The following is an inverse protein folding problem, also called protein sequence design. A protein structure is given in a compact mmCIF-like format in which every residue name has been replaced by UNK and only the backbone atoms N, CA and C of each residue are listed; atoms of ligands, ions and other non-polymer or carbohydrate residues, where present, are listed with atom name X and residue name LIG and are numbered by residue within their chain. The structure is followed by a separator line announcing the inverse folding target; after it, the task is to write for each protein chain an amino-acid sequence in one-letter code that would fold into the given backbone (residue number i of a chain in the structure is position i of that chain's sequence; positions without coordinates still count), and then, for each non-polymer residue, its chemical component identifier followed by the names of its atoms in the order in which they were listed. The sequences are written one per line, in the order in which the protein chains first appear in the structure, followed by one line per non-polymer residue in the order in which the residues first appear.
data_IF_414850375699
#
_entry.id   IF_414850375699
#
_cell.length_a   1.000
_cell.length_b   1.000
_cell.length_c   1.000
_cell.angle_alpha   90.00
_cell.angle_beta   90.00
_cell.angle_gamma   90.00
#
_symmetry.space_group_name_H-M   'P 1'
#
loop_
_entity.id
_entity.type
_entity.pdbx_description
1 polymer ?
#
# COMPACT_ATOMS: atom_id res chain seq x y z
N UNK A 1 -15.57 -8.70 -4.88
CA UNK A 1 -14.90 -8.14 -3.50
C UNK A 1 -14.55 -6.58 -4.75
N UNK A 2 -15.25 -5.64 -4.03
CA UNK A 2 -14.72 -4.26 -4.60
C UNK A 2 -13.69 -4.04 -3.34
N UNK A 3 -12.12 -3.92 -3.72
CA UNK A 3 -11.35 -3.69 -2.92
C UNK A 3 -11.16 -1.99 -2.96
N UNK A 4 -10.52 -1.37 -1.97
CA UNK A 4 -10.42 0.02 -2.57
C UNK A 4 -8.95 0.24 -3.29
N UNK A 5 -9.36 1.06 -4.18
CA UNK A 5 -7.56 1.58 -5.01
C UNK A 5 -6.63 1.77 -3.57
N UNK A 6 -5.45 0.67 -4.26
CA UNK A 6 -4.07 0.99 -3.43
C UNK A 6 -2.89 1.27 -4.98
N UNK A 7 -2.26 1.84 -4.52
CA UNK A 7 -0.75 1.96 -5.49
C UNK A 7 0.00 0.60 -6.03
N UNK A 8 -0.15 -0.17 -7.08
CA UNK A 8 0.22 -1.87 -7.41
C UNK A 8 -0.63 -2.25 -7.24
N UNK A 9 -2.06 -2.19 -6.78
CA UNK A 9 -2.95 -3.46 -6.32
C UNK A 9 -3.33 -3.83 -8.00
N UNK A 10 -3.49 -4.48 -8.22
CA UNK A 10 -4.31 -5.38 -9.10
C UNK A 10 -5.82 -5.67 -9.24
N UNK A 11 -6.52 -4.95 -9.90
CA UNK A 11 -8.00 -5.47 -9.68
C UNK A 11 -8.50 -6.56 -10.48
N UNK A 12 -9.59 -7.91 -9.66
CA UNK A 12 -9.67 -9.01 -10.53
C UNK A 12 -10.82 -9.02 -10.98
N UNK A 13 -11.06 -8.07 -12.65
CA UNK A 13 -12.18 -7.84 -13.20
C UNK A 13 -13.31 -8.82 -13.43
N UNK A 14 -12.62 -10.36 -13.64
CA UNK A 14 -12.98 -11.41 -13.74
C UNK A 14 -12.78 -12.70 -12.47
N UNK A 15 -12.10 -12.09 -11.56
CA UNK A 15 -12.45 -12.93 -10.66
C UNK A 15 -11.07 -14.65 -10.68
N UNK A 16 -11.60 -15.62 -10.36
CA UNK A 16 -10.86 -16.70 -10.79
C UNK A 16 -10.80 -17.38 -11.97
N UNK A 17 -11.11 -16.81 -13.33
CA UNK A 17 -11.54 -17.10 -14.54
C UNK A 17 -10.70 -17.58 -15.52
N UNK A 18 -8.95 -17.54 -14.96
CA UNK A 18 -7.65 -17.53 -15.56
C UNK A 18 -7.57 -18.90 -16.08
N UNK A 19 -7.69 -18.49 -17.80
CA UNK A 19 -6.89 -20.30 -17.96
C UNK A 19 -5.68 -20.18 -18.31
N UNK A 20 -4.04 -19.61 -17.95
CA UNK A 20 -3.08 -19.80 -16.94
C UNK A 20 -2.83 -18.66 -16.05
N UNK A 21 -1.99 -19.04 -15.25
CA UNK A 21 -1.91 -18.64 -13.92
C UNK A 21 -0.62 -18.12 -13.96
N UNK A 22 0.01 -16.70 -13.92
CA UNK A 22 0.89 -16.06 -13.90
C UNK A 22 1.36 -15.93 -12.32
N UNK A 23 3.15 -15.88 -11.83
CA UNK A 23 3.74 -15.42 -10.63
C UNK A 23 2.76 -13.96 -10.22
N UNK A 24 2.63 -13.21 -11.12
CA UNK A 24 2.12 -11.62 -10.69
C UNK A 24 0.61 -11.65 -10.48
N UNK A 25 -0.19 -12.94 -10.89
CA UNK A 25 -1.87 -13.50 -10.70
C UNK A 25 -1.20 -14.13 -9.21
N UNK A 26 -0.86 -14.47 -8.72
CA UNK A 26 -0.58 -15.27 -7.31
C UNK A 26 -0.19 -14.52 -6.25
N UNK A 27 0.72 -13.23 -6.53
CA UNK A 27 0.98 -12.25 -5.56
C UNK A 27 -0.40 -11.08 -5.93
N UNK A 28 -0.85 -10.95 -6.54
CA UNK A 28 -2.09 -10.15 -6.89
C UNK A 28 -2.84 -10.40 -5.64
N UNK A 29 -3.17 -11.63 -6.09
CA UNK A 29 -4.20 -12.70 -5.22
C UNK A 29 -3.50 -12.93 -3.62
N UNK A 30 -2.93 -13.14 -3.63
CA UNK A 30 -2.24 -13.00 -1.88
C UNK A 30 -2.54 -11.98 -1.38
N UNK A 31 -2.45 -10.70 -2.10
CA UNK A 31 -2.85 -9.24 -1.24
C UNK A 31 -4.52 -9.06 -1.01
N UNK A 32 -5.60 -9.70 -1.59
CA UNK A 32 -6.61 -9.80 -1.38
C UNK A 32 -7.71 -10.91 -1.16
N UNK A 33 -7.31 -12.07 -1.51
CA UNK A 33 -7.96 -13.64 -1.13
C UNK A 33 -8.50 -13.61 0.15
N UNK A 34 -7.61 -13.36 1.62
CA UNK A 34 -7.63 -13.82 2.56
C UNK A 34 -9.28 -13.12 2.94
N UNK A 35 -9.74 -11.78 2.91
CA UNK A 35 -10.71 -11.45 3.18
C UNK A 35 -12.06 -11.92 2.58
N UNK A 36 -11.80 -12.17 1.58
CA UNK A 36 -12.96 -12.59 -0.04
C UNK A 36 -13.45 -14.09 0.46
N UNK A 37 -12.77 -14.89 1.62
CA UNK A 37 -13.04 -16.20 1.57
C UNK A 37 -13.46 -16.60 3.06
N UNK A 38 -13.74 -15.03 3.82
CA UNK A 38 -14.36 -15.13 5.23
C UNK A 38 -15.82 -15.40 5.20
N UNK A 39 -16.86 -16.31 5.91
CA UNK A 39 -17.82 -16.47 5.79
C UNK A 39 -18.35 -17.47 4.70
N UNK A 40 -17.41 -17.71 3.94
CA UNK A 40 -18.24 -18.52 2.33
C UNK A 40 -16.97 -20.10 2.51
N UNK A 41 -15.98 -20.23 3.86
CA UNK A 41 -15.55 -21.45 3.77
C UNK A 41 -15.56 -21.44 5.52
N UNK A 42 -15.31 -23.12 6.45
CA UNK A 42 -14.49 -23.32 7.50
C UNK A 42 -14.01 -22.05 7.70
N UNK A 43 -14.03 -21.60 9.29
CA UNK A 43 -12.94 -20.55 9.73
C UNK A 43 -11.40 -21.52 10.05
N UNK A 44 -11.61 -22.35 9.93
CA UNK A 44 -9.95 -22.95 10.34
C UNK A 44 -9.38 -22.99 8.40
N UNK A 45 -9.96 -22.65 7.02
CA UNK A 45 -9.39 -23.19 6.35
C UNK A 45 -8.96 -21.21 5.87
N UNK A 46 -9.48 -20.48 6.84
CA UNK A 46 -9.17 -18.63 6.51
C UNK A 46 -8.09 -18.70 7.32
N UNK A 47 -7.90 -19.60 8.26
CA UNK A 47 -7.05 -19.63 8.93
C UNK A 47 -5.21 -20.33 8.16
N UNK A 48 -5.87 -21.46 7.57
CA UNK A 48 -4.51 -22.29 6.79
C UNK A 48 -4.27 -21.18 6.00
N UNK A 49 -4.85 -21.13 5.39
CA UNK A 49 -4.40 -19.63 4.81
C UNK A 49 -3.75 -18.12 4.89
N UNK A 50 -4.20 -18.01 5.97
CA UNK A 50 -3.46 -16.80 7.13
C UNK A 50 -1.98 -17.34 7.35
N UNK A 51 -2.22 -18.19 8.17
CA UNK A 51 -0.96 -18.51 8.77
C UNK A 51 0.18 -18.82 7.21
N UNK A 52 -0.30 -19.52 6.44
CA UNK A 52 0.66 -19.76 5.40
C UNK A 52 1.03 -18.23 4.27
N UNK A 53 0.43 -17.41 4.83
CA UNK A 53 0.38 -16.16 4.00
C UNK A 53 1.25 -15.18 5.58
N UNK A 54 1.05 -15.78 6.06
CA UNK A 54 2.39 -15.50 7.62
C UNK A 54 3.71 -15.90 7.01
N UNK A 55 3.65 -16.90 6.71
CA UNK A 55 5.09 -17.32 6.75
C UNK A 55 5.44 -16.99 5.51
N UNK A 56 5.06 -16.71 4.07
CA UNK A 56 5.15 -16.03 3.24
C UNK A 56 5.99 -14.99 3.08
N UNK A 57 5.25 -13.91 3.97
CA UNK A 57 5.58 -12.67 3.96
C UNK A 57 7.22 -12.59 5.58
N UNK A 58 7.68 -13.34 6.35
CA UNK A 58 8.25 -13.62 7.42
C UNK A 58 9.53 -13.92 6.62
N UNK A 59 9.46 -14.97 5.73
CA UNK A 59 10.40 -15.40 5.01
C UNK A 59 11.01 -14.88 3.74
N UNK A 60 10.10 -13.55 3.46
CA UNK A 60 10.77 -12.60 2.22
C UNK A 60 11.59 -11.07 3.11
N UNK A 61 11.62 -10.84 4.54
CA UNK A 61 12.14 -9.88 4.98
C UNK A 61 13.65 -9.81 4.92
N UNK A 62 13.75 -8.75 4.54
CA UNK A 62 15.39 -8.59 4.04
C UNK A 62 16.47 -8.77 5.25
N UNK A 63 16.25 -9.02 6.46
CA UNK A 63 16.55 -9.37 7.95
C UNK A 63 15.86 -10.03 8.81
N UNK A 64 16.55 -11.42 8.65
CA UNK A 64 16.13 -12.25 9.62
C UNK A 64 16.45 -12.71 11.03
N UNK A 65 15.67 -12.45 11.91
CA UNK A 65 16.73 -12.36 13.49
C UNK A 65 16.09 -13.55 13.83
N UNK A 66 16.33 -13.83 14.95
CA UNK A 66 16.18 -15.02 15.92
C UNK A 66 14.70 -15.08 16.20
N UNK A 67 13.86 -13.82 16.73
CA UNK A 67 12.88 -13.88 17.03
C UNK A 67 12.04 -13.81 15.30
N UNK A 68 12.27 -13.67 14.33
CA UNK A 68 11.72 -13.96 12.91
C UNK A 68 11.55 -15.67 12.58
N UNK A 69 13.03 -15.98 12.77
CA UNK A 69 13.12 -17.46 12.57
C UNK A 69 11.92 -18.04 14.09
N UNK A 70 11.80 -17.85 14.85
CA UNK A 70 10.52 -18.23 15.75
C UNK A 70 9.34 -17.85 15.50
N UNK A 71 9.07 -16.91 14.73
CA UNK A 71 7.87 -16.72 14.10
C UNK A 71 7.90 -17.11 12.82
N UNK A 72 8.54 -17.90 12.20
CA UNK A 72 8.78 -18.84 10.72
C UNK A 72 8.23 -19.98 11.20
N UNK A 73 8.70 -20.60 12.33
CA UNK A 73 8.28 -22.17 12.94
C UNK A 73 7.19 -21.80 13.57
N UNK A 74 6.56 -20.66 14.01
CA UNK A 74 5.55 -20.80 14.88
C UNK A 74 4.22 -20.50 13.51
N UNK A 75 4.39 -20.07 12.75
CA UNK A 75 3.87 -20.07 11.11
C UNK A 75 3.68 -21.17 10.71
N UNK A 76 4.57 -21.94 10.55
CA UNK A 76 4.72 -23.35 9.64
C UNK A 76 4.01 -24.21 10.66
N UNK A 77 3.84 -24.44 12.04
CA UNK A 77 3.54 -24.95 12.84
C UNK A 77 1.71 -25.09 12.94
N UNK A 78 1.46 -23.39 13.09
CA UNK A 78 -0.26 -23.11 12.93
C UNK A 78 -0.59 -23.60 11.79
N UNK A 79 0.42 -23.20 10.72
CA UNK A 79 -0.47 -23.72 8.57
C UNK A 79 -0.56 -25.41 9.12
N UNK A 80 0.10 -26.56 9.73
CA UNK A 80 0.44 -27.39 9.68
C UNK A 80 -1.08 -28.00 10.54
N UNK A 81 -1.21 -27.62 11.06
CA UNK A 81 -2.39 -27.46 12.36
C UNK A 81 -4.03 -27.50 11.61
N UNK A 82 -3.92 -26.20 11.30
CA UNK A 82 -4.85 -25.21 10.43
C UNK A 82 -5.49 -26.13 9.24
N UNK A 83 -4.28 -26.67 8.45
CA UNK A 83 -4.42 -27.11 7.04
C UNK A 83 -5.34 -28.07 6.84
N UNK A 84 -5.46 -29.40 8.10
CA UNK A 84 -6.21 -30.39 8.31
C UNK A 84 -7.53 -30.41 7.99
N UNK A 85 -7.72 -29.13 8.06
CA UNK A 85 -9.04 -29.05 7.33
C UNK A 85 -9.94 -29.35 6.03
N UNK A 86 -8.72 -29.07 5.32
CA UNK A 86 -8.96 -29.27 3.42
C UNK A 86 -8.51 -31.04 4.02
N UNK A 87 -8.14 -31.73 4.71
CA UNK A 87 -8.09 -33.08 4.59
C UNK A 87 -10.10 -33.72 4.87
N UNK A 88 -10.23 -33.24 6.21
CA UNK A 88 -11.57 -33.43 6.92
C UNK A 88 -12.96 -33.26 6.40
N UNK A 89 -12.55 -31.97 5.42
CA UNK A 89 -13.66 -31.83 4.25
C UNK A 89 -14.01 -32.32 3.22
N UNK A 90 -12.69 -33.21 2.85
CA UNK A 90 -12.71 -33.98 1.53
C UNK A 90 -12.21 -33.39 0.78
N UNK A 91 -11.61 -32.23 0.63
CA UNK A 91 -10.85 -31.28 -0.45
C UNK A 91 -9.26 -32.09 -0.75
N UNK A 92 -8.92 -32.72 0.43
CA UNK A 92 -7.57 -33.35 0.27
C UNK A 92 -7.86 -34.51 0.97
N UNK A 93 -8.57 -35.44 0.60
CA UNK A 93 -8.11 -36.69 1.53
C UNK A 93 -7.57 -37.45 1.44
N UNK A 94 -6.36 -37.71 0.39
CA UNK A 94 -5.01 -38.50 0.46
C UNK A 94 -3.86 -37.66 1.10
N UNK A 95 -4.16 -36.45 1.78
CA UNK A 95 -3.07 -35.84 2.52
C UNK A 95 -2.65 -34.84 2.00
N UNK A 96 -1.40 -34.57 2.23
CA UNK A 96 -0.52 -33.69 2.01
C UNK A 96 0.96 -34.10 1.74
N UNK A 97 1.11 -35.29 1.64
CA UNK A 97 2.39 -35.70 1.38
C UNK A 97 2.90 -35.56 -0.42
N UNK A 98 2.25 -35.31 -0.98
CA UNK A 98 1.96 -34.67 -2.73
C UNK A 98 2.79 -33.78 -2.72
N UNK A 99 3.00 -32.74 -1.92
CA UNK A 99 2.85 -31.44 -2.06
C UNK A 99 3.98 -30.90 -1.70
N UNK A 100 5.41 -30.79 -2.72
CA UNK A 100 6.74 -30.84 -2.15
C UNK A 100 6.99 -29.74 -2.34
N UNK A 101 6.00 -28.27 -2.36
CA UNK A 101 5.83 -26.44 -2.01
C UNK A 101 5.72 -26.95 -0.67
N UNK A 102 4.51 -27.23 -0.28
CA UNK A 102 4.44 -27.03 0.84
C UNK A 102 4.90 -28.13 2.24
N UNK A 103 5.91 -29.01 1.54
CA UNK A 103 6.86 -29.96 2.80
C UNK A 103 8.24 -28.78 2.54
N UNK A 104 8.46 -28.34 1.56
CA UNK A 104 9.86 -27.41 1.50
C UNK A 104 9.76 -26.62 2.53
N UNK A 105 8.69 -25.86 3.26
CA UNK A 105 8.16 -24.96 4.06
C UNK A 105 8.78 -25.54 5.72
N UNK A 106 9.43 -26.45 5.78
CA UNK A 106 9.92 -27.02 7.70
C UNK A 106 11.60 -26.60 6.64
N UNK A 107 11.88 -26.50 5.89
CA UNK A 107 13.55 -26.37 5.39
C UNK A 107 13.83 -24.96 5.45
N UNK A 108 13.37 -24.05 5.62
CA UNK A 108 13.50 -22.65 5.57
C UNK A 108 13.97 -22.56 7.08
N UNK A 109 13.88 -22.44 8.49
CA UNK A 109 14.57 -22.91 9.26
C UNK A 109 15.86 -22.74 9.20
N UNK A 110 16.20 -23.68 8.78
CA UNK A 110 17.86 -24.03 8.85
C UNK A 110 18.24 -23.78 7.97
N UNK A 111 17.36 -23.62 6.74
CA UNK A 111 18.00 -22.91 5.21
C UNK A 111 18.60 -21.70 6.06
N UNK A 112 18.26 -20.60 6.61
CA UNK A 112 17.86 -19.22 6.80
C UNK A 112 19.61 -19.41 7.79
N UNK A 113 19.00 -19.98 8.50
CA UNK A 113 20.67 -20.04 9.70
C UNK A 113 21.47 -20.21 8.90
N UNK A 114 21.93 -20.96 7.79
CA UNK A 114 22.91 -21.52 7.49
C UNK A 114 23.52 -21.17 6.26
N UNK A 115 22.57 -20.00 5.58
CA UNK A 115 22.45 -19.33 3.99
C UNK A 115 22.27 -17.79 4.20
N UNK A 116 21.72 -17.58 5.47
CA UNK A 116 20.86 -15.94 5.61
C UNK A 116 19.39 -15.97 5.00
N UNK A 117 18.97 -14.61 4.85
CA UNK A 117 17.84 -14.07 4.66
C UNK A 117 17.51 -14.58 3.04
N UNK A 118 16.28 -14.87 2.28
CA UNK A 118 16.35 -15.76 1.14
C UNK A 118 15.85 -14.63 -0.15
N UNK A 119 15.61 -13.38 0.41
CA UNK A 119 15.36 -12.51 -0.20
C UNK A 119 16.59 -12.08 -1.24
N UNK A 120 16.13 -12.20 -2.22
CA UNK A 120 17.00 -11.74 -3.56
C UNK A 120 17.85 -13.44 -4.20
N UNK A 121 17.39 -14.30 -3.47
CA UNK A 121 18.00 -15.38 -4.19
C UNK A 121 16.80 -16.02 -5.10
N UNK A 122 15.41 -15.58 -5.68
CA UNK A 122 14.63 -15.82 -6.24
C UNK A 122 15.15 -15.94 -7.85
N UNK A 123 14.78 -16.73 -8.38
CA UNK A 123 14.76 -17.31 -10.21
C UNK A 123 13.92 -16.38 -10.61
N UNK A 124 13.73 -15.43 -10.11
CA UNK A 124 13.16 -14.15 -10.79
C UNK A 124 14.00 -13.34 -11.76
N UNK A 125 15.10 -13.11 -10.92
CA UNK A 125 16.66 -12.51 -11.84
C UNK A 125 16.82 -12.90 -12.86
N UNK A 126 16.87 -14.45 -13.21
CA UNK A 126 17.41 -14.80 -14.06
C UNK A 126 16.24 -14.67 -14.62
N UNK A 127 14.85 -15.21 -14.73
CA UNK A 127 14.02 -15.12 -15.49
C UNK A 127 14.20 -13.66 -16.47
N UNK A 128 13.90 -12.36 -15.33
CA UNK A 128 13.98 -11.25 -15.93
C UNK A 128 15.40 -10.51 -16.89
N UNK A 129 16.83 -11.57 -16.61
CA UNK A 129 17.34 -11.53 -17.89
C UNK A 129 17.08 -12.16 -18.82
N UNK A 130 16.83 -13.62 -18.36
CA UNK A 130 16.05 -14.18 -19.74
C UNK A 130 14.82 -13.87 -20.88
N UNK A 131 14.04 -12.98 -20.20
CA UNK A 131 13.24 -12.03 -20.91
C UNK A 131 14.27 -11.16 -21.69
N UNK A 132 15.09 -10.04 -20.99
CA UNK A 132 15.78 -9.20 -22.78
C UNK A 132 16.92 -10.02 -22.84
N UNK A 133 17.66 -10.77 -22.88
CA UNK A 133 18.79 -11.42 -23.39
C UNK A 133 18.04 -12.44 -24.10
N UNK A 134 16.55 -13.20 -24.01
CA UNK A 134 16.54 -14.60 -25.17
C UNK A 134 14.97 -14.32 -25.39
N UNK A 135 13.88 -13.72 -24.78
CA UNK A 135 12.46 -13.69 -25.50
C UNK A 135 12.69 -12.40 -26.25
N UNK A 136 13.03 -11.14 -25.80
CA UNK A 136 13.04 -9.88 -26.50
C UNK A 136 13.95 -10.09 -28.39
N UNK A 137 15.25 -10.47 -28.04
CA UNK A 137 15.88 -10.59 -29.31
C UNK A 137 15.55 -11.88 -30.00
N UNK A 138 15.06 -12.98 -29.49
CA UNK A 138 14.08 -14.00 -30.40
C UNK A 138 12.63 -13.48 -31.34
N UNK A 139 11.86 -12.52 -30.76
CA UNK A 139 10.33 -12.13 -31.09
C UNK A 139 11.06 -11.17 -32.24
N UNK A 140 12.20 -10.29 -31.70
CA UNK A 140 13.04 -9.59 -32.77
C UNK A 140 13.62 -10.22 -34.31
N UNK A 141 14.20 -11.32 -34.04
CA UNK A 141 14.92 -12.06 -35.38
C UNK A 141 14.14 -12.29 -36.22
N UNK A 142 14.16 -13.31 -37.30
CA UNK A 142 13.66 -13.71 -38.16
C UNK A 142 12.83 -15.48 -37.84
N UNK A 143 13.40 -15.88 -36.61
CA UNK A 143 12.67 -17.05 -36.27
C UNK A 143 13.58 -18.45 -37.05
N UNK A 144 14.17 -17.95 -37.69
CA UNK A 144 15.03 -19.24 -38.30
C UNK A 144 16.44 -18.60 -38.43
N UNK A 145 17.10 -19.96 -37.80
CA UNK A 145 18.35 -19.76 -37.40
C UNK A 145 18.79 -18.85 -36.26
N UNK A 146 17.69 -18.08 -35.44
CA UNK A 146 17.94 -17.02 -34.86
C UNK A 146 19.10 -16.58 -34.27
N UNK A 147 19.46 -17.34 -33.58
CA UNK A 147 20.79 -17.30 -32.80
C UNK A 147 21.75 -16.44 -32.93
N UNK A 148 22.05 -16.57 -33.84
CA UNK A 148 23.57 -15.43 -34.60
C UNK A 148 22.89 -13.93 -34.56
N UNK A 149 21.58 -13.88 -35.17
CA UNK A 149 20.97 -12.57 -35.26
C UNK A 149 20.48 -12.00 -33.04
N UNK A 150 20.10 -13.08 -32.51
CA UNK A 150 20.02 -12.72 -30.79
C UNK A 150 21.04 -12.20 -30.19
N UNK A 151 22.63 -12.83 -30.59
CA UNK A 151 23.43 -12.45 -29.62
C UNK A 151 23.97 -11.24 -30.74
N UNK A 152 24.05 -10.93 -31.55
CA UNK A 152 24.38 -9.58 -32.31
C UNK A 152 23.61 -8.45 -31.62
N UNK A 153 22.38 -8.83 -31.46
CA UNK A 153 21.48 -8.32 -30.78
C UNK A 153 21.63 -7.91 -29.31
N UNK A 154 22.02 -8.52 -28.78
CA UNK A 154 22.39 -8.48 -27.32
C UNK A 154 23.94 -7.26 -26.96
N UNK A 155 24.81 -7.68 -27.59
CA UNK A 155 26.38 -7.32 -28.21
C UNK A 155 25.78 -5.49 -28.54
N UNK A 156 24.61 -5.42 -29.47
CA UNK A 156 24.37 -3.95 -29.50
C UNK A 156 23.82 -3.03 -28.49
N UNK A 157 23.29 -4.32 -27.36
CA UNK A 157 22.26 -3.60 -26.56
C UNK A 157 23.36 -2.91 -25.42
N UNK A 158 24.28 -4.04 -25.30
CA UNK A 158 25.34 -3.74 -23.86
C UNK A 158 26.54 -2.65 -24.47
N UNK A 159 26.59 -2.18 -25.84
CA UNK A 159 27.73 -1.13 -26.06
C UNK A 159 26.74 -0.28 -26.18
N UNK A 160 25.91 -0.10 -26.63
CA UNK A 160 24.54 1.41 -26.21
C UNK A 160 25.04 1.45 -25.01
N UNK A 161 24.91 0.55 -24.09
CA UNK A 161 24.58 0.72 -22.63
C UNK A 161 26.18 1.10 -22.28
N UNK A 162 27.06 0.58 -22.53
CA UNK A 162 28.20 1.30 -21.66
C UNK A 162 28.70 2.60 -22.66
N UNK A 163 28.23 2.65 -24.17
CA UNK A 163 28.52 4.40 -24.40
C UNK A 163 27.38 5.20 -24.28
N UNK A 164 26.09 4.79 -23.34
CA UNK A 164 25.72 5.87 -22.53
C UNK A 164 26.14 6.03 -21.18
N UNK A 165 26.69 5.45 -20.59
CA UNK A 165 27.89 5.33 -19.37
C UNK A 165 28.53 6.64 -19.74
N UNK A 166 29.38 6.16 -20.21
CA UNK A 166 30.78 7.35 -20.84
C UNK A 166 29.95 8.74 -21.30
N UNK A 167 28.92 8.65 -21.84
CA UNK A 167 28.30 10.31 -22.13
C UNK A 167 28.01 10.76 -20.49
N UNK A 168 27.35 10.09 -19.60
CA UNK A 168 26.86 10.79 -18.54
C UNK A 168 27.87 10.76 -18.12
N UNK A 169 29.21 9.97 -17.76
CA UNK A 169 30.49 10.30 -17.00
C UNK A 169 30.88 11.58 -17.48
N UNK A 170 30.77 12.17 -18.96
CA UNK A 170 31.72 13.38 -19.93
C UNK A 170 30.40 14.27 -19.50
N UNK A 171 28.88 14.52 -18.68
CA UNK A 171 27.72 15.14 -18.94
C UNK A 171 27.48 15.58 -20.44
N UNK A 172 27.82 14.99 -21.21
CA UNK A 172 27.11 14.86 -22.70
C UNK A 172 25.65 14.00 -22.34
N UNK A 173 25.51 13.66 -21.32
CA UNK A 173 23.81 12.92 -21.60
C UNK A 173 23.15 13.54 -20.44
N UNK A 174 22.27 14.00 -19.51
CA UNK A 174 21.64 14.16 -18.26
C UNK A 174 21.42 12.55 -18.12
N UNK A 175 21.68 12.06 -16.32
CA UNK A 175 21.40 10.90 -15.79
C UNK A 175 20.14 10.79 -15.95
N UNK A 176 19.99 9.77 -16.41
CA UNK A 176 18.37 9.08 -16.20
C UNK A 176 18.13 9.24 -14.47
N UNK A 177 17.39 9.98 -14.25
CA UNK A 177 16.64 9.98 -12.83
C UNK A 177 16.26 8.48 -12.55
N UNK A 178 16.85 8.28 -11.67
CA UNK A 178 16.98 6.32 -11.31
C UNK A 178 15.80 5.74 -11.75
N UNK A 179 15.46 5.55 -13.05
CA UNK A 179 14.80 4.78 -13.77
C UNK A 179 14.71 3.38 -12.90
N UNK A 180 13.20 2.81 -12.15
CA UNK A 180 13.37 1.67 -11.84
C UNK A 180 14.16 0.62 -13.40
N UNK A 181 13.82 -1.03 -12.40
CA UNK A 181 14.41 -1.78 -13.20
C UNK A 181 13.39 -2.17 -14.32
N UNK A 182 13.69 -2.44 -15.46
CA UNK A 182 12.33 -1.93 -16.85
C UNK A 182 11.20 -3.04 -16.28
N UNK A 183 10.58 -2.56 -16.24
CA UNK A 183 9.21 -2.96 -15.82
C UNK A 183 8.71 -3.89 -16.60
N UNK A 184 8.01 -5.12 -15.59
CA UNK A 184 7.55 -6.56 -16.14
C UNK A 184 6.89 -5.96 -17.76
N UNK A 185 7.38 -6.76 -18.70
CA UNK A 185 6.55 -6.98 -19.54
C UNK A 185 5.04 -6.50 -19.92
N UNK A 186 4.60 -5.56 -20.51
CA UNK A 186 2.28 -5.75 -20.89
C UNK A 186 2.52 -7.42 -20.89
N UNK A 187 1.80 -7.62 -20.21
CA UNK A 187 0.89 -8.80 -20.98
C UNK A 187 0.71 -8.80 -21.96
N UNK A 188 0.58 -10.32 -22.96
CA UNK A 188 -0.03 -10.22 -24.31
C UNK A 188 -0.60 -9.19 -24.41
N UNK A 189 -1.20 -9.15 -25.73
CA UNK A 189 -2.74 -8.38 -25.64
C UNK A 189 -3.85 -8.84 -25.62
N UNK A 190 -4.30 -8.79 -24.84
CA UNK A 190 -5.61 -8.98 -24.29
C UNK A 190 -6.89 -8.37 -25.32
N UNK A 191 -7.59 -9.24 -25.81
CA UNK A 191 -8.38 -8.79 -27.09
C UNK A 191 -9.02 -7.46 -26.54
N UNK A 192 -9.51 -6.66 -27.99
CA UNK A 192 -9.96 -5.80 -27.98
C UNK A 192 -10.78 -5.34 -26.47
N UNK A 193 -10.39 -4.24 -25.58
CA UNK A 193 -11.28 -4.27 -24.23
C UNK A 193 -10.72 -3.55 -23.39
N UNK A 194 -9.47 -3.43 -22.89
CA UNK A 194 -8.81 -3.15 -21.90
C UNK A 194 -7.86 -1.81 -22.62
N UNK A 195 -8.26 -0.77 -22.90
CA UNK A 195 -6.90 0.46 -22.97
C UNK A 195 -6.23 0.48 -21.63
N UNK A 196 -4.64 0.07 -21.95
CA UNK A 196 -3.89 -0.02 -20.91
C UNK A 196 -3.09 1.18 -21.39
N UNK A 197 -3.50 2.60 -20.26
CA UNK A 197 -3.03 3.47 -20.10
C UNK A 197 -1.70 3.19 -19.54
N UNK A 198 -1.15 4.60 -19.98
CA UNK A 198 0.28 4.60 -19.41
C UNK A 198 0.36 4.67 -17.92
N UNK A 199 0.66 3.82 -16.91
CA UNK A 199 1.18 3.57 -15.48
C UNK A 199 2.05 5.09 -15.30
N UNK A 200 1.18 6.00 -15.31
CA UNK A 200 2.44 6.93 -14.17
C UNK A 200 2.93 6.36 -12.96
N UNK A 201 4.07 6.26 -11.92
CA UNK A 201 4.95 5.97 -11.27
C UNK A 201 4.38 6.13 -9.84
N UNK A 202 3.03 5.63 -9.63
CA UNK A 202 2.47 5.75 -8.74
C UNK A 202 2.88 5.66 -7.61
N UNK A 203 4.66 4.59 -7.32
CA UNK A 203 5.26 4.40 -6.22
C UNK A 203 5.94 3.16 -6.85
N UNK A 204 7.35 3.64 -6.12
CA UNK A 204 8.63 2.50 -6.67
C UNK A 204 9.91 3.04 -5.66
N UNK A 205 11.61 2.75 -6.48
CA UNK A 205 11.79 2.97 -5.81
C UNK A 205 12.89 4.06 -5.46
N UNK A 206 13.48 4.68 -4.64
CA UNK A 206 14.09 5.59 -4.91
C UNK A 206 15.47 6.01 -4.47
N UNK A 207 16.14 6.62 -4.54
CA UNK A 207 17.79 6.72 -4.70
C UNK A 207 17.94 8.17 -3.51
N UNK A 208 17.19 8.37 -1.85
CA UNK A 208 17.80 9.17 -0.73
C UNK A 208 18.22 8.56 0.18
N UNK A 209 18.62 9.54 1.24
CA UNK A 209 19.53 9.15 2.33
C UNK A 209 18.56 8.40 3.17
N UNK A 210 18.53 7.46 4.00
CA UNK A 210 17.93 6.67 4.59
C UNK A 210 16.63 7.86 5.78
N UNK A 211 15.53 7.49 5.47
CA UNK A 211 14.16 8.05 6.34
C UNK A 211 13.34 7.11 6.75
N UNK A 212 12.79 7.32 8.26
CA UNK A 212 12.59 5.81 9.00
C UNK A 212 10.61 5.89 8.14
N UNK A 213 10.37 7.42 7.79
CA UNK A 213 9.03 7.74 7.23
C UNK A 213 9.13 9.35 7.04
N UNK A 214 8.60 10.31 5.72
CA UNK A 214 8.68 11.80 5.15
C UNK A 214 7.31 11.22 4.38
N UNK A 215 6.39 12.35 4.62
CA UNK A 215 5.34 12.81 3.76
C UNK A 215 5.28 14.13 3.54
N UNK A 216 5.31 14.62 2.10
CA UNK A 216 5.54 15.73 1.93
C UNK A 216 4.53 16.27 0.59
N UNK A 217 3.53 17.38 0.74
CA UNK A 217 2.64 17.83 -0.28
C UNK A 217 3.46 18.05 -1.53
N UNK A 218 2.64 17.49 -2.85
CA UNK A 218 3.22 18.03 -3.76
C UNK A 218 3.57 19.50 -4.08
N UNK A 219 4.50 19.36 -5.03
CA UNK A 219 5.50 20.71 -5.17
C UNK A 219 4.22 21.99 -5.81
N UNK A 220 3.03 21.69 -5.88
CA UNK A 220 2.15 22.41 -6.91
C UNK A 220 1.03 22.34 -6.06
N UNK A 221 0.36 23.79 -5.53
CA UNK A 221 -1.10 23.49 -5.35
C UNK A 221 -1.83 23.46 -6.56
N UNK A 222 -3.30 23.24 -6.09
CA UNK A 222 -3.99 22.42 -7.16
C UNK A 222 -4.38 24.04 -8.02
N UNK A 223 -4.99 24.16 -9.24
CA UNK A 223 -5.06 25.11 -9.83
C UNK A 223 -6.69 25.31 -10.35
N UNK A 224 -6.75 26.63 -10.31
CA UNK A 224 -8.12 27.27 -10.23
C UNK A 224 -9.18 26.07 -9.35
N UNK A 225 -9.10 26.47 -8.00
CA UNK A 225 -9.74 25.48 -6.52
C UNK A 225 -9.64 27.12 -6.41
N UNK A 226 -10.97 27.77 -5.51
CA UNK A 226 -10.84 28.71 -4.53
C UNK A 226 -9.56 28.63 -3.26
N UNK A 227 -9.62 29.76 -2.93
CA UNK A 227 -8.57 30.07 -1.99
C UNK A 227 -8.82 30.60 -0.57
N UNK A 228 -10.11 31.25 -0.47
CA UNK A 228 -10.44 31.99 1.27
C UNK A 228 -11.26 30.59 1.73
N UNK A 229 -11.18 30.68 2.88
CA UNK A 229 -11.64 29.41 3.88
C UNK A 229 -12.99 29.09 3.55
N UNK A 230 -14.05 29.96 3.50
CA UNK A 230 -15.44 29.75 3.55
C UNK A 230 -15.52 29.36 1.99
N UNK A 231 -15.04 29.96 0.49
CA UNK A 231 -15.32 29.16 -0.65
C UNK A 231 -14.83 27.85 -0.56
N UNK A 232 -13.63 27.60 0.24
CA UNK A 232 -12.84 26.33 -0.20
C UNK A 232 -13.72 25.12 1.18
N UNK A 233 -14.36 25.46 2.12
CA UNK A 233 -14.99 24.62 2.60
C UNK A 233 -16.57 24.73 2.30
N UNK A 234 -16.61 25.27 1.17
CA UNK A 234 -18.11 25.07 0.24
C UNK A 234 -17.51 24.06 -1.21
N UNK A 235 -16.84 24.64 -1.27
CA UNK A 235 -15.67 23.39 -2.30
C UNK A 235 -15.62 22.19 -1.58
N UNK A 236 -14.88 22.11 -0.66
CA UNK A 236 -14.51 20.95 -0.36
C UNK A 236 -15.85 20.09 0.26
N UNK A 237 -16.97 20.47 0.94
CA UNK A 237 -18.50 20.43 1.28
C UNK A 237 -17.94 20.09 2.42
N UNK A 238 -17.40 21.00 3.29
CA UNK A 238 -16.82 20.98 4.56
C UNK A 238 -17.77 22.07 5.16
N UNK A 239 -18.72 22.27 5.54
CA UNK A 239 -18.95 23.51 6.62
C UNK A 239 -17.98 23.80 7.75
N UNK A 240 -17.29 22.77 8.84
CA UNK A 240 -16.90 22.96 9.78
C UNK A 240 -15.43 23.40 9.48
N UNK A 241 -14.96 23.17 8.02
CA UNK A 241 -13.65 23.50 7.62
C UNK A 241 -12.93 24.94 8.43
N UNK A 242 -13.27 25.87 8.58
CA UNK A 242 -12.72 26.61 9.42
C UNK A 242 -12.84 26.71 11.15
N UNK A 243 -13.47 26.08 11.25
CA UNK A 243 -13.50 25.28 12.68
C UNK A 243 -12.25 24.38 12.95
N UNK A 244 -12.19 23.74 12.37
CA UNK A 244 -11.40 22.78 11.73
C UNK A 244 -9.73 22.99 11.88
N UNK A 245 -10.07 24.07 11.19
CA UNK A 245 -8.24 24.53 11.07
C UNK A 245 -8.14 25.52 12.64
N UNK A 246 -8.92 25.94 13.05
CA UNK A 246 -8.49 27.12 14.09
C UNK A 246 -8.56 25.60 15.30
N UNK A 247 -9.21 24.32 15.48
CA UNK A 247 -8.46 23.67 16.72
C UNK A 247 -7.06 23.26 16.35
N UNK A 248 -7.18 22.75 15.21
CA UNK A 248 -5.42 22.17 14.21
C UNK A 248 -4.43 23.59 15.18
N UNK A 249 -5.03 24.86 14.64
CA UNK A 249 -4.17 25.84 15.08
C UNK A 249 -3.71 25.71 16.63
N UNK A 250 -4.61 25.35 17.51
CA UNK A 250 -4.52 25.44 18.77
C UNK A 250 -3.57 23.99 19.27
N UNK A 251 -3.92 22.88 18.98
CA UNK A 251 -2.93 21.91 18.96
C UNK A 251 -1.28 22.38 18.52
N UNK A 252 -1.21 23.06 17.35
CA UNK A 252 0.01 23.43 17.22
C UNK A 252 0.94 24.38 17.97
N UNK A 253 -0.31 25.29 18.42
CA UNK A 253 0.45 26.81 19.67
C UNK A 253 0.78 26.26 20.71
N UNK A 254 -0.53 24.49 21.23
CA UNK A 254 -0.09 24.39 22.17
C UNK A 254 0.43 22.77 22.43
N UNK A 255 1.20 22.27 22.34
CA UNK A 255 1.98 20.69 21.89
C UNK A 255 1.45 20.61 23.62
N UNK A 256 2.01 20.78 24.61
CA UNK A 256 1.64 20.26 25.66
C UNK A 256 0.87 20.54 26.39
N UNK A 257 -0.53 20.16 26.18
CA UNK A 257 -2.27 20.22 25.89
C UNK A 257 -2.66 19.24 26.72
N UNK A 258 -2.87 18.78 28.04
CA UNK A 258 -3.01 17.43 28.66
C UNK A 258 -4.52 17.42 27.62
N UNK A 259 -4.57 15.92 27.30
CA UNK A 259 -5.66 15.34 27.17
C UNK A 259 -6.79 15.81 27.53
N UNK A 260 -8.12 16.34 26.75
CA UNK A 260 -9.61 17.03 27.05
C UNK A 260 -9.26 18.04 27.31
N UNK A 261 -7.79 18.75 26.96
CA UNK A 261 -7.87 20.20 26.33
C UNK A 261 -7.47 20.52 25.22
N UNK A 262 -7.62 19.45 24.14
CA UNK A 262 -7.13 19.51 22.86
C UNK A 262 -8.09 20.59 22.39
N UNK A 263 -7.51 20.88 21.03
CA UNK A 263 -8.29 21.97 20.58
C UNK A 263 -9.93 21.53 20.18
N UNK A 264 -10.05 20.45 19.46
CA UNK A 264 -11.40 20.02 19.36
C UNK A 264 -12.19 20.04 20.91
N UNK A 265 -11.70 19.84 22.31
CA UNK A 265 -12.17 19.72 23.68
C UNK A 265 -12.58 21.45 24.29
N UNK A 266 -12.34 22.39 23.56
CA UNK A 266 -11.96 23.82 24.50
C UNK A 266 -13.44 24.46 23.28
N UNK A 267 -13.33 25.34 23.65
CA UNK A 267 -14.72 26.53 23.24
C UNK A 267 -13.55 27.39 21.60
N UNK A 268 -14.36 27.04 21.03
CA UNK A 268 -14.25 28.05 19.50
C UNK A 268 -13.61 29.42 19.73
N UNK A 269 -14.20 29.97 20.59
CA UNK A 269 -13.48 31.78 21.07
C UNK A 269 -12.45 31.87 21.44
N UNK A 270 -11.69 30.86 21.92
CA UNK A 270 -10.40 29.92 23.04
C UNK A 270 -9.34 29.59 22.01
N UNK A 271 -9.86 29.16 20.52
CA UNK A 271 -8.89 29.05 19.45
C UNK A 271 -8.50 30.15 19.15
N UNK A 272 -7.67 29.90 18.60
CA UNK A 272 -6.90 31.35 17.70
C UNK A 272 -7.55 31.38 16.77
N UNK A 273 -7.52 33.08 16.55
CA UNK A 273 -8.38 33.40 15.42
C UNK A 273 -7.69 32.96 14.18
N UNK A 274 -8.46 32.88 13.10
CA UNK A 274 -8.31 32.80 11.64
C UNK A 274 -9.64 33.67 10.70
N UNK A 275 -8.68 34.47 9.91
CA UNK A 275 -9.86 35.51 9.61
C UNK A 275 -10.48 34.16 8.10
N UNK A 276 -12.10 34.14 8.01
CA UNK A 276 -12.72 33.68 7.09
C UNK A 276 -12.22 33.88 5.23
N UNK A 277 -11.51 35.15 5.46
CA UNK A 277 -10.85 35.69 4.03
C UNK A 277 -9.50 34.90 4.34
N UNK A 278 -8.43 33.92 5.24
CA UNK A 278 -7.66 33.30 5.07
C UNK A 278 -6.91 32.52 3.97
N UNK A 279 -6.16 32.70 3.58
CA UNK A 279 -5.73 32.18 2.45
C UNK A 279 -5.28 30.70 2.27
N UNK A 280 -5.93 29.69 2.46
CA UNK A 280 -5.81 28.11 2.27
C UNK A 280 -5.24 27.64 0.50
N UNK A 281 -4.44 26.75 0.93
CA UNK A 281 -3.75 26.00 -0.81
C UNK A 281 -4.46 24.76 -1.09
N UNK A 282 -4.98 24.05 -1.14
CA UNK A 282 -5.50 22.41 -1.29
C UNK A 282 -4.56 22.32 -2.70
N UNK A 283 -4.18 21.00 -2.05
CA UNK A 283 -3.08 19.77 -2.91
C UNK A 283 -3.36 18.66 -2.94
N UNK A 284 -3.51 17.76 -4.64
CA UNK A 284 -4.39 16.84 -4.83
C UNK A 284 -3.25 15.81 -4.40
N UNK A 285 -2.35 16.10 -4.34
CA UNK A 285 -1.40 14.71 -3.43
C UNK A 285 -0.66 15.23 -2.36
N UNK A 286 -0.09 13.76 -1.71
CA UNK A 286 1.28 13.95 -0.93
C UNK A 286 1.90 12.80 -1.17
N UNK A 287 3.22 13.43 -1.08
CA UNK A 287 4.15 12.21 -1.31
C UNK A 287 5.06 11.08 -0.24
N UNK A 288 4.64 10.04 0.21
CA UNK A 288 5.31 9.10 1.51
C UNK A 288 6.66 8.68 1.01
N UNK A 289 7.77 8.57 1.71
CA UNK A 289 9.33 8.50 1.08
C UNK A 289 9.26 7.67 2.60
N UNK A 290 9.70 6.07 2.40
CA UNK A 290 9.97 5.48 3.63
C UNK A 290 11.14 4.23 3.20
N UNK A 291 11.86 3.50 4.43
CA UNK A 291 12.77 2.75 4.30
C UNK A 291 11.93 1.57 4.26
N UNK A 292 12.28 0.42 3.13
CA UNK A 292 11.28 -0.72 3.01
C UNK A 292 12.27 -1.62 2.10
N UNK A 293 13.19 -2.31 2.76
CA UNK A 293 14.38 -2.93 1.99
C UNK A 293 13.58 -4.11 1.39
N UNK A 294 12.63 -4.82 2.23
CA UNK A 294 12.22 -5.86 1.91
C UNK A 294 11.24 -6.02 0.56
N UNK A 295 11.13 -4.81 0.07
CA UNK A 295 10.48 -4.46 -1.27
C UNK A 295 11.12 -4.13 -2.53
N UNK A 296 10.59 -3.83 -3.29
CA UNK A 296 11.46 -3.88 -4.49
C UNK A 296 11.78 -1.61 -4.19
N UNK A 297 13.03 -1.69 -3.37
CA UNK A 297 13.79 -0.43 -3.19
C UNK A 297 15.10 0.19 -3.71
N UNK A 298 15.03 1.99 -3.45
CA UNK A 298 17.10 2.22 -4.02
C UNK A 298 17.74 1.48 -3.70
N UNK A 299 18.88 2.44 -3.96
CA UNK A 299 20.28 1.70 -3.62
C UNK A 299 20.22 2.07 -1.81
N UNK A 300 19.52 2.92 -1.16
CA UNK A 300 19.26 2.59 0.16
C UNK A 300 18.56 1.90 0.77
N UNK A 301 17.79 1.32 0.13
CA UNK A 301 16.62 0.94 0.75
C UNK A 301 15.16 1.47 0.91
N UNK A 302 15.29 2.78 -0.14
CA UNK A 302 13.56 3.51 0.04
C UNK A 302 13.31 3.46 -0.97
N UNK A 303 12.14 3.15 -0.47
CA UNK A 303 10.28 3.30 -1.60
C UNK A 303 9.86 4.94 -1.21
N UNK A 304 9.37 5.27 -2.37
CA UNK A 304 8.31 6.03 -2.31
C UNK A 304 6.83 5.81 -2.69
N UNK A 305 5.73 6.41 -2.37
CA UNK A 305 4.34 6.34 -2.84
C UNK A 305 3.53 7.35 -2.47
N UNK A 306 2.86 7.85 -3.77
CA UNK A 306 1.81 8.18 -4.13
C UNK A 306 0.15 8.25 -3.07
N UNK A 307 -0.17 9.17 -2.49
CA UNK A 307 -1.42 9.63 -1.54
C UNK A 307 -2.35 10.60 -2.33
N UNK A 308 -3.35 10.37 -2.59
CA UNK A 308 -4.37 11.18 -3.26
C UNK A 308 -5.48 11.63 -2.34
N UNK A 309 -6.01 12.83 -2.80
CA UNK A 309 -7.05 13.57 -2.30
C UNK A 309 -7.65 14.48 -3.38
N UNK A 310 -8.23 13.44 -4.13
CA UNK A 310 -8.77 14.30 -5.70
C UNK A 310 -10.22 14.22 -5.83
N UNK A 311 -10.99 14.71 -6.13
CA UNK A 311 -12.92 14.99 -6.53
C UNK A 311 -13.02 14.20 -7.78
N UNK A 312 -12.07 14.09 -8.89
CA UNK A 312 -11.98 13.03 -9.84
C UNK A 312 -10.76 12.82 -10.42
N UNK A 313 -10.60 11.19 -10.59
CA UNK A 313 -9.73 10.64 -10.93
C UNK A 313 -9.47 9.83 -12.19
N UNK A 314 -8.86 10.24 -13.72
CA UNK A 314 -8.95 9.74 -14.81
C UNK A 314 -9.85 10.13 -15.44
N UNK A 315 -11.01 11.68 -15.27
CA UNK A 315 -12.13 11.58 -15.08
C UNK A 315 -13.26 10.83 -15.30
N UNK A 316 -12.75 9.91 -14.22
CA UNK A 316 -13.83 8.99 -13.14
C UNK A 316 -13.91 9.95 -12.10
N UNK A 317 -14.21 8.71 -11.06
CA UNK A 317 -15.27 9.01 -9.64
C UNK A 317 -13.46 9.76 -9.06
N UNK A 318 -13.98 10.04 -7.44
CA UNK A 318 -13.05 10.71 -6.31
C UNK A 318 -12.42 9.69 -5.96
N UNK A 319 -11.37 9.82 -5.39
CA UNK A 319 -10.65 9.06 -4.89
C UNK A 319 -9.83 9.73 -3.67
N UNK A 320 -9.73 9.10 -2.94
CA UNK A 320 -9.54 9.44 -1.61
C UNK A 320 -8.77 8.45 -0.83
N UNK A 321 -7.56 8.52 -0.39
CA UNK A 321 -6.61 7.23 -0.15
C UNK A 321 -6.67 7.36 1.37
N UNK A 322 -6.57 5.94 2.12
CA UNK A 322 -6.07 6.06 3.55
C UNK A 322 -5.01 6.07 3.57
N UNK A 323 -4.56 6.01 4.71
CA UNK A 323 -3.21 6.57 5.45
C UNK A 323 -3.05 6.04 7.12
N UNK A 324 -1.93 5.42 7.43
CA UNK A 324 -1.19 5.05 8.50
C UNK A 324 -0.70 6.27 8.92
N UNK A 325 -0.83 6.34 10.60
CA UNK A 325 -0.38 7.89 10.98
C UNK A 325 0.30 7.18 12.11
N UNK A 326 1.53 7.81 12.77
CA UNK A 326 1.89 7.67 13.82
C UNK A 326 1.19 7.82 14.65
N UNK A 327 0.80 6.97 16.07
CA UNK A 327 0.38 7.14 17.68
C UNK A 327 1.42 7.80 18.62
N UNK A 328 0.39 8.28 19.57
CA UNK A 328 1.64 8.86 20.76
C UNK A 328 2.19 8.29 22.11
N UNK A 329 1.76 6.98 21.71
CA UNK A 329 2.44 5.93 22.46
C UNK A 329 3.64 4.83 22.06
N UNK A 330 4.80 5.47 22.37
CA UNK A 330 6.06 5.13 22.41
C UNK A 330 6.13 3.45 23.06
N UNK A 331 5.20 2.83 23.55
CA UNK A 331 5.26 1.56 24.14
C UNK A 331 4.55 0.46 23.68
N UNK A 332 3.75 1.00 22.69
CA UNK A 332 3.14 -0.39 21.69
C UNK A 332 3.96 -0.47 20.35
N UNK A 333 3.94 -1.60 20.22
CA UNK A 333 4.19 -2.04 18.69
C UNK A 333 3.57 -2.29 17.64
N UNK A 334 4.12 -2.83 16.46
CA UNK A 334 3.12 -3.24 15.61
C UNK A 334 2.30 -2.36 15.14
N UNK A 335 0.88 -2.80 15.10
CA UNK A 335 -0.27 -1.54 14.63
C UNK A 335 -1.09 -0.86 15.72
N UNK A 336 -0.62 -1.39 16.69
CA UNK A 336 -1.56 -0.62 18.19
C UNK A 336 -1.38 0.36 18.08
N UNK A 337 0.20 1.28 17.89
CA UNK A 337 1.01 2.35 17.89
C UNK A 337 0.76 2.77 16.38
N UNK A 338 -0.14 2.61 15.61
CA UNK A 338 -0.83 2.92 14.30
C UNK A 338 -2.08 3.10 14.34
N UNK A 339 -2.59 4.58 13.77
CA UNK A 339 -3.58 5.27 13.69
C UNK A 339 -3.67 4.86 12.14
N UNK A 340 -5.27 4.80 11.42
CA UNK A 340 -6.23 4.72 10.40
C UNK A 340 -6.98 5.74 10.16
N UNK A 341 -6.80 6.73 8.85
CA UNK A 341 -7.47 7.35 8.30
C UNK A 341 -7.54 7.59 6.88
N UNK A 342 -8.77 7.78 6.23
CA UNK A 342 -8.90 8.67 5.20
C UNK A 342 -8.60 10.32 5.08
N UNK A 343 -8.05 10.30 3.78
CA UNK A 343 -7.27 11.90 3.39
C UNK A 343 -8.76 12.44 2.83
N UNK A 344 -8.99 13.36 2.84
CA UNK A 344 -10.47 14.12 2.22
C UNK A 344 -9.67 15.35 1.28
N UNK A 345 -8.77 15.66 1.48
CA UNK A 345 -8.08 17.05 1.22
C UNK A 345 -6.72 17.24 1.87
N UNK A 346 -5.71 17.77 1.07
CA UNK A 346 -4.55 18.17 1.70
C UNK A 346 -4.12 19.69 1.73
N UNK A 347 -3.80 20.61 2.96
CA UNK A 347 -3.96 22.00 2.87
C UNK A 347 -2.92 22.32 3.12
N UNK A 348 -3.04 23.87 2.81
CA UNK A 348 -1.41 24.44 3.14
C UNK A 348 -1.88 26.13 3.56
N UNK A 349 -1.75 26.26 4.79
CA UNK A 349 -1.54 27.87 5.01
C UNK A 349 -0.56 28.49 5.81
N UNK A 350 -0.63 29.83 5.58
CA UNK A 350 0.40 30.43 6.59
C UNK A 350 -0.25 31.02 8.28
N UNK A 351 0.25 30.78 9.51
CA UNK A 351 -0.41 31.25 10.30
C UNK A 351 1.06 32.24 11.43
N UNK A 352 1.29 33.36 11.58
CA UNK A 352 1.97 34.02 12.18
C UNK A 352 3.33 33.70 11.11
N UNK A 353 3.45 33.89 9.91
CA UNK A 353 4.72 33.66 9.38
C UNK A 353 4.88 32.22 9.02
N UNK A 354 4.52 31.32 10.09
CA UNK A 354 4.78 29.88 9.72
C UNK A 354 4.27 29.31 8.73
N UNK A 355 4.46 28.17 8.05
CA UNK A 355 3.66 27.70 7.13
C UNK A 355 3.72 26.28 7.89
N UNK A 356 2.11 25.96 7.61
CA UNK A 356 1.32 24.73 7.94
C UNK A 356 0.72 23.57 6.94
N UNK A 357 1.66 22.68 6.26
CA UNK A 357 1.19 21.67 5.45
C UNK A 357 0.70 20.81 6.74
N UNK A 358 -1.01 20.39 5.68
CA UNK A 358 -1.91 19.75 6.80
C UNK A 358 -2.66 18.36 5.78
N UNK A 359 -3.29 17.67 6.28
CA UNK A 359 -3.97 17.23 6.06
C UNK A 359 -4.93 16.52 6.51
N UNK A 360 -6.48 17.34 5.71
CA UNK A 360 -8.14 16.82 6.19
C UNK A 360 -8.01 15.38 6.16
N UNK A 361 -8.71 14.67 7.35
CA UNK A 361 -8.72 13.06 7.69
C UNK A 361 -9.69 12.82 8.13
N UNK A 362 -10.48 12.01 7.36
CA UNK A 362 -11.60 11.31 8.46
C UNK A 362 -10.78 9.94 9.20
N UNK A 363 -10.83 9.87 10.64
CA UNK A 363 -10.71 8.56 11.54
C UNK A 363 -11.17 7.09 11.26
N UNK A 364 -10.63 6.59 11.98
CA UNK A 364 -10.81 5.03 11.98
C UNK A 364 -10.50 4.17 13.15
N UNK A 365 -11.26 3.82 14.37
CA UNK A 365 -11.16 3.17 15.31
C UNK A 365 -11.01 2.01 15.35
N UNK A 366 -9.93 1.55 16.07
CA UNK A 366 -10.42 -0.30 16.22
C UNK A 366 -11.13 -0.60 16.94
N UNK A 367 -11.35 -2.07 15.89
CA UNK A 367 -12.91 -3.02 16.28
C UNK A 367 -12.11 -3.78 17.80
N UNK A 368 -12.22 -3.78 18.79
CA UNK A 368 -11.85 -4.81 19.67
C UNK A 368 -10.25 -4.50 19.99
N UNK A 369 -9.68 -4.86 21.06
CA UNK A 369 -8.29 -5.56 21.26
C UNK A 369 -6.94 -5.83 20.45
N UNK A 370 -7.53 -6.78 19.70
CA UNK A 370 -6.85 -7.68 19.22
C UNK A 370 -6.94 -8.16 17.32
N UNK A 371 -6.50 -8.85 16.93
CA UNK A 371 -6.61 -8.61 15.41
C UNK A 371 -8.02 -10.34 15.23
N UNK A 372 -7.93 -9.87 14.58
CA UNK A 372 -9.16 -11.11 14.11
C UNK A 372 -8.99 -12.61 14.03
N UNK A 373 -9.32 -13.26 14.57
CA UNK A 373 -8.76 -15.18 15.02
C UNK A 373 -8.38 -15.80 13.99
N UNK A 374 -9.62 -15.51 13.08
CA UNK A 374 -9.47 -15.82 11.44
C UNK A 374 -8.44 -15.32 10.77
N UNK A 375 -8.68 -14.46 10.65
CA UNK A 375 -7.38 -13.81 9.68
C UNK A 375 -5.79 -13.56 9.69
N UNK A 376 -5.65 -13.02 11.05
CA UNK A 376 -4.76 -12.39 12.08
C UNK A 376 -4.41 -10.76 11.44
N UNK A 377 -6.11 -9.90 11.06
CA UNK A 377 -5.74 -8.75 10.48
C UNK A 377 -6.54 -8.17 11.53
N UNK A 378 -6.33 -6.67 11.91
CA UNK A 378 -6.63 -5.68 12.74
C UNK A 378 -8.32 -5.50 11.76
N UNK A 379 -9.22 -4.84 13.09
CA UNK A 379 -10.43 -4.34 11.91
C UNK A 379 -10.79 -3.39 12.58
N UNK A 380 -11.07 -2.63 11.59
CA UNK A 380 -11.49 -0.92 11.87
C UNK A 380 -12.68 -0.50 11.60
N UNK A 381 -13.41 0.70 12.24
CA UNK A 381 -14.80 0.82 11.39
C UNK A 381 -14.55 2.40 11.72
N UNK A 382 -15.50 2.98 10.90
CA UNK A 382 -15.03 4.65 10.59
C UNK A 382 -16.10 5.54 11.80
N UNK A 383 -15.01 6.58 12.41
CA UNK A 383 -15.69 7.53 13.30
C UNK A 383 -16.96 8.59 13.11
N UNK A 384 -18.15 8.05 13.62
CA UNK A 384 -19.02 8.45 13.58
C UNK A 384 -19.49 9.59 14.45
N UNK A 385 -20.12 10.74 14.17
CA UNK A 385 -20.85 11.47 15.58
C UNK A 385 -21.93 10.91 15.81
N UNK A 386 -22.63 11.92 16.70
CA UNK A 386 -24.01 11.27 17.07
C UNK A 386 -25.31 11.39 16.33
N UNK A 387 -24.51 12.52 15.16
CA UNK A 387 -25.73 12.43 14.10
C UNK A 387 -25.22 11.42 12.64
N UNK A 388 -24.62 10.32 12.69
CA UNK A 388 -23.81 9.54 11.67
C UNK A 388 -23.27 10.20 11.00
N UNK A 389 -22.59 11.18 11.29
CA UNK A 389 -21.66 11.98 9.82
C UNK A 389 -20.04 11.84 10.73
N UNK A 390 -19.90 11.38 9.19
CA UNK A 390 -17.99 11.51 9.35
C UNK A 390 -17.38 11.97 10.65
N UNK A 391 -16.66 12.01 11.84
CA UNK A 391 -15.30 12.55 12.41
C UNK A 391 -14.55 13.19 11.69
N UNK A 392 -14.60 14.12 11.09
CA UNK A 392 -13.54 15.14 10.39
C UNK A 392 -12.19 15.73 11.06
N UNK A 393 -10.96 15.87 11.29
CA UNK A 393 -9.91 16.56 11.61
C UNK A 393 -8.84 16.78 10.98
N UNK A 394 -8.34 18.15 11.34
CA UNK A 394 -6.97 18.46 10.16
C UNK A 394 -5.85 18.03 10.93
N UNK A 395 -5.14 17.30 10.65
CA UNK A 395 -3.37 16.87 11.14
C UNK A 395 -2.54 17.37 10.69
N UNK A 396 -1.44 17.75 11.29
CA UNK A 396 0.19 18.07 10.52
C UNK A 396 0.02 16.79 9.42
N UNK A 397 1.21 17.42 8.22
CA UNK A 397 1.28 16.22 7.53
C UNK A 397 2.31 15.19 7.74
N UNK A 398 3.23 15.85 9.12
CA UNK A 398 4.57 15.23 9.72
C UNK A 398 3.23 13.58 10.79
N UNK A 399 2.37 14.03 10.55
CA UNK A 399 1.34 12.78 11.74
C UNK A 399 1.41 11.36 10.42
N UNK A 400 1.56 11.50 9.60
CA UNK A 400 1.24 10.95 8.29
C UNK A 400 2.48 9.74 8.09
N UNK A 401 2.13 8.79 8.08
CA UNK A 401 3.40 7.48 7.70
C UNK A 401 3.18 7.48 6.40
N UNK A 402 2.44 6.39 6.08
CA UNK A 402 2.24 6.04 4.67
C UNK A 402 0.66 6.11 4.30
N UNK A 403 0.53 5.41 2.74
CA UNK A 403 -0.71 4.61 2.68
C UNK A 403 -0.96 3.73 3.39
N UNK A 404 -2.57 3.62 3.94
CA UNK A 404 -3.02 2.39 4.57
C UNK A 404 -4.33 1.76 3.06
N UNK A 405 -4.04 0.34 3.61
CA UNK A 405 -5.03 -0.13 2.52
C UNK A 405 -6.17 -0.76 3.37
N UNK A 406 -7.06 -0.83 3.38
CA UNK A 406 -8.33 -1.19 3.83
C UNK A 406 -9.44 -1.93 2.62
N UNK A 407 -9.79 -3.53 3.74
CA UNK A 407 -10.20 -4.23 2.86
C UNK A 407 -11.86 -4.59 3.97
N UNK A 408 -13.07 -3.89 3.21
CA UNK A 408 -14.27 -4.21 3.57
C UNK A 408 -14.72 -5.67 4.05
N UNK A 409 -15.52 -5.59 5.51
CA UNK A 409 -15.79 -7.03 6.00
C UNK A 409 -17.54 -6.95 5.32
N UNK A 410 -17.50 -8.22 4.86
CA UNK A 410 -18.92 -8.78 3.81
C UNK A 410 -19.66 -9.64 5.16
N UNK A 411 -18.75 -10.26 5.90
CA UNK A 411 -19.55 -11.69 6.51
C UNK A 411 -19.56 -12.32 5.65
N UNK A 412 -20.86 -13.18 5.28
CA UNK A 412 -21.29 -14.49 4.76
C UNK A 412 -22.86 -13.89 3.84
N UNK A 413 -22.40 -12.31 3.65
CA UNK A 413 -23.11 -11.80 2.24
C UNK A 413 -22.63 -11.49 1.10
N UNK A 414 -23.23 -11.63 0.12
CA UNK A 414 -22.74 -11.39 -1.24
C UNK A 414 -22.35 -10.14 -1.51
N UNK A 415 -21.41 -9.20 -2.02
CA UNK A 415 -21.41 -8.09 -2.61
C UNK A 415 -22.07 -7.63 -3.18
N UNK A 416 -22.77 -6.72 -3.52
CA UNK A 416 -24.00 -6.29 -4.22
C UNK A 416 -22.86 -5.95 -5.62
N UNK A 417 -23.47 -6.64 -7.01
CA UNK A 417 -23.12 -6.61 -8.54
C UNK A 417 -23.37 -5.37 -8.78
N UNK A 418 -24.05 -4.51 -8.38
CA UNK A 418 -24.60 -3.15 -9.54
C UNK A 418 -24.09 -2.01 -8.26
N UNK A 419 -23.72 -1.13 -8.71
CA UNK A 419 -23.53 0.35 -8.08
C UNK A 419 -22.41 0.06 -6.67
N UNK A 420 -21.72 -0.98 -6.77
CA UNK A 420 -20.45 -1.72 -6.11
C UNK A 420 -19.18 -1.62 -6.94
N UNK A 421 -18.52 -0.55 -6.64
CA UNK A 421 -17.38 0.03 -7.16
C UNK A 421 -16.34 0.41 -6.46
N UNK A 422 -14.42 0.29 -6.45
CA UNK A 422 -13.26 0.69 -5.62
C UNK A 422 -13.63 1.97 -4.85
N UNK A 423 -14.40 2.66 -5.76
CA UNK A 423 -13.95 3.92 -5.41
C UNK A 423 -15.20 4.35 -4.19
N UNK A 424 -16.46 3.51 -4.42
CA UNK A 424 -17.02 3.87 -3.17
C UNK A 424 -17.17 2.49 -2.08
N UNK A 425 -16.23 1.86 -2.08
CA UNK A 425 -16.10 0.93 -0.97
C UNK A 425 -15.96 1.66 0.21
N UNK A 426 -15.27 2.38 0.90
CA UNK A 426 -14.85 3.42 2.14
C UNK A 426 -16.56 3.55 2.41
N UNK A 427 -17.09 3.85 1.54
CA UNK A 427 -18.55 4.40 2.27
C UNK A 427 -19.63 3.57 2.51
N UNK A 428 -19.19 2.29 1.69
CA UNK A 428 -20.44 1.16 1.55
C UNK A 428 -20.31 0.02 2.48
N UNK A 429 -19.16 0.03 3.60
CA UNK A 429 -18.94 -0.98 4.53
C UNK A 429 -18.78 -0.48 5.88
N UNK A 430 -19.77 -1.04 6.78
CA UNK A 430 -19.77 -0.86 8.31
C UNK A 430 -17.91 -0.69 9.09
N UNK A 431 -17.46 -2.22 8.51
CA UNK A 431 -16.42 -2.28 9.42
C UNK A 431 -15.21 -2.72 8.09
N UNK A 432 -13.57 -2.88 8.52
CA UNK A 432 -12.50 -2.88 7.49
C UNK A 432 -11.45 -4.03 8.02
N UNK A 433 -11.01 -4.93 7.66
CA UNK A 433 -9.98 -5.52 7.45
C UNK A 433 -8.59 -4.38 7.21
N UNK A 434 -7.48 -3.77 8.11
CA UNK A 434 -6.47 -3.59 7.83
C UNK A 434 -5.77 -4.38 7.08
N UNK A 435 -4.99 -4.06 5.77
CA UNK A 435 -4.38 -5.33 4.84
C UNK A 435 -3.18 -4.88 5.07
N UNK A 436 -2.69 -5.77 6.18
CA UNK A 436 -1.05 -6.08 6.16
C UNK A 436 -0.21 -7.22 4.95
N UNK A 437 -0.99 -7.40 4.34
CA UNK A 437 -0.88 -8.06 3.64
C UNK A 437 -0.70 -7.15 1.87
N UNK A 438 -0.53 -6.07 2.29
CA UNK A 438 -0.58 -5.19 0.82
C UNK A 438 0.66 -4.89 0.31
N UNK A 439 1.52 -4.81 0.77
CA UNK A 439 3.03 -5.09 0.78
C UNK A 439 3.62 -5.30 1.75
N UNK A 440 5.24 -5.59 1.64
CA UNK A 440 6.09 -5.96 2.43
C UNK A 440 6.36 -5.14 3.73
N UNK A 441 6.51 -3.98 3.20
CA UNK A 441 6.62 -2.75 4.75
C UNK A 441 5.18 -2.75 5.42
N UNK A 442 4.16 -3.03 4.68
CA UNK A 442 2.72 -2.90 5.47
C UNK A 442 2.62 -3.93 6.65
N UNK A 443 3.60 -5.05 6.21
CA UNK A 443 3.49 -6.64 6.97
C UNK A 443 4.20 -6.18 8.24
N UNK A 444 5.71 -5.35 7.92
CA UNK A 444 6.84 -5.54 8.87
C UNK A 444 6.32 -4.12 9.92
N UNK A 445 5.39 -3.16 9.11
CA UNK A 445 4.61 -1.96 10.39
C UNK A 445 3.59 -2.33 11.03
N UNK A 446 2.55 -2.99 11.00
CA UNK A 446 1.37 -3.75 11.46
C UNK A 446 1.14 -4.96 11.70
N UNK A 447 2.55 -5.83 12.30
CA UNK A 447 2.27 -6.79 13.13
C UNK A 447 3.69 -6.55 13.82
#
# INVERSE_FOLDING_TARGET
MATTPFPGLRQFHEGRGFKQWTGNDSKGLMKVYLPAIVGHVPPQMVQAVADFLEFCYLVRRNVIDEDTVAAIENAISRFHHSREIFRTTGVRPDGFSPLPRQHSLVHYPLLIQQFGAPNGLCSSITESKHIVAVKRPWRRSSRNQPLGQMLLTNQRQDKLSAYRVDLESRNLLLPRKSAAPPPPPPPPPLRPGTIDEPEEEESGPIDQPYSQGDVKLSRKPARKIPRRVDDLADYLQQPQLWTLLRQFLYNQLHPDAPVGQMGRDIPIDQCPNLDHRHRVFLHHSAHASFFAPSDASGLGGMRHELIRAVKSWRNGPARYDCVFMEGDDEGEVGFERLLVGRVFAFLRFKHQGVDYPCALIHWFSTVGNAPCDETGMWMVQPDLDRQDNPVMEVVHIDCLYRGAHLIGITGDERVPVHDFGPHNSLDKYMAFYVNKYVDYHAHEIAF
#
